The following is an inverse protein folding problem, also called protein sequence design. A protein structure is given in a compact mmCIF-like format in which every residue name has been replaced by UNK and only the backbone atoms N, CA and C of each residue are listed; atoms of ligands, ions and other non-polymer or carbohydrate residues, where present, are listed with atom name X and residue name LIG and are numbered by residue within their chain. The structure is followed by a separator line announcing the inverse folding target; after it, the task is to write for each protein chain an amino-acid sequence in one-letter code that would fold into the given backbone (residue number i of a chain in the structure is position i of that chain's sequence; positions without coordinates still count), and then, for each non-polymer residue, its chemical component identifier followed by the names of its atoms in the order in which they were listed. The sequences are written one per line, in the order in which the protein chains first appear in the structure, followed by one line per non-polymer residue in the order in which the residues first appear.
data_IF_782553396155
#
_entry.id   IF_782553396155
#
_cell.length_a   1.000
_cell.length_b   1.000
_cell.length_c   1.000
_cell.angle_alpha   90.00
_cell.angle_beta   90.00
_cell.angle_gamma   90.00
#
_symmetry.space_group_name_H-M   'P 1'
#
loop_
_entity.id
_entity.type
_entity.pdbx_description
1 polymer ?
#
# COMPACT_ATOMS: atom_id res chain seq x y z
N UNK A 1 15.84 -6.78 -1.12
CA UNK A 1 14.77 -7.47 -0.25
C UNK A 1 12.93 -6.75 -0.22
N UNK A 2 12.79 -5.65 -1.07
CA UNK A 2 11.60 -5.32 -1.44
C UNK A 2 10.85 -4.74 0.54
N UNK A 3 11.20 -4.81 1.42
CA UNK A 3 10.79 -4.17 2.45
C UNK A 3 10.11 -3.33 2.76
N UNK A 4 9.12 -3.18 3.48
CA UNK A 4 8.41 -1.67 3.94
C UNK A 4 9.54 -0.68 4.82
N UNK A 5 9.94 -1.81 5.95
CA UNK A 5 11.49 -1.34 6.55
C UNK A 5 12.44 -0.99 6.10
N UNK A 6 12.95 -1.52 5.18
CA UNK A 6 14.05 -1.45 4.46
C UNK A 6 14.39 0.24 4.20
N UNK A 7 15.36 0.84 4.46
CA UNK A 7 15.97 2.16 4.17
C UNK A 7 16.27 2.58 2.54
N UNK A 8 16.83 1.19 1.87
CA UNK A 8 17.15 0.98 0.25
C UNK A 8 15.94 0.73 -0.42
N UNK A 9 15.44 -0.48 -0.13
CA UNK A 9 14.48 -0.90 -0.76
C UNK A 9 13.11 -0.97 -0.62
N UNK A 10 12.17 -0.40 0.18
CA UNK A 10 11.19 0.69 0.73
C UNK A 10 10.52 1.31 -0.74
N UNK A 11 10.96 1.71 -1.67
CA UNK A 11 10.24 2.49 -2.45
C UNK A 11 9.79 1.11 -3.56
N UNK A 12 10.69 0.05 -3.82
CA UNK A 12 10.62 -1.11 -4.39
C UNK A 12 8.85 -1.67 -3.91
N UNK A 13 8.95 -1.70 -2.83
CA UNK A 13 7.99 -2.39 -1.72
C UNK A 13 6.62 -1.42 -1.87
N UNK A 14 6.89 0.00 -2.04
CA UNK A 14 5.53 1.13 -2.16
C UNK A 14 4.97 0.66 -3.41
N UNK A 15 5.96 0.45 -4.21
CA UNK A 15 5.59 0.53 -5.88
C UNK A 15 5.06 -0.75 -6.27
N UNK A 16 5.39 -2.12 -5.81
CA UNK A 16 4.63 -3.37 -5.64
C UNK A 16 3.07 -3.34 -4.86
N UNK A 17 3.33 -2.39 -4.11
CA UNK A 17 1.69 -2.09 -3.42
C UNK A 17 0.59 -0.91 -3.98
N UNK A 18 1.55 -0.15 -4.65
CA UNK A 18 0.52 0.97 -5.29
C UNK A 18 0.16 0.30 -6.41
N UNK A 19 0.34 -0.75 -6.94
CA UNK A 19 0.03 -1.48 -8.60
C UNK A 19 -1.34 -2.23 -7.94
N UNK A 20 -0.51 -3.16 -6.54
CA UNK A 20 -2.03 -3.79 -5.73
C UNK A 20 -3.21 -3.02 -5.79
N UNK A 21 -2.78 -1.64 -5.12
CA UNK A 21 -4.27 -0.51 -5.16
C UNK A 21 -4.85 -0.47 -6.06
N UNK A 22 -4.10 0.32 -7.13
CA UNK A 22 -4.44 0.60 -8.58
C UNK A 22 -5.23 -0.42 -9.28
N UNK A 23 -4.79 -1.78 -9.51
CA UNK A 23 -5.69 -2.66 -9.90
C UNK A 23 -7.06 -3.19 -9.07
N UNK A 24 -6.56 -3.15 -7.79
CA UNK A 24 -8.05 -3.52 -7.57
C UNK A 24 -9.17 -2.33 -7.28
N UNK A 25 -8.67 -1.16 -7.48
CA UNK A 25 -9.88 -0.20 -7.24
C UNK A 25 -10.37 -0.23 -8.77
N UNK A 26 -9.09 -0.93 -9.87
CA UNK A 26 -9.96 -0.73 -11.66
C UNK A 26 -10.82 -2.00 -11.28
N UNK A 27 -10.53 -3.17 -10.62
CA UNK A 27 -11.37 -4.56 -10.56
C UNK A 27 -13.25 -4.61 -10.30
N UNK A 28 -13.22 -2.96 -9.54
CA UNK A 28 -14.43 -2.75 -8.79
C UNK A 28 -15.04 -2.30 -9.79
N UNK A 29 -16.42 -2.49 -10.82
CA UNK A 29 -17.11 -1.85 -11.75
C UNK A 29 -18.04 -1.00 -10.96
N UNK A 30 -17.59 0.22 -10.85
CA UNK A 30 -18.51 1.57 -10.37
C UNK A 30 -18.54 2.47 -11.49
N UNK A 31 -19.46 3.62 -11.04
CA UNK A 31 -19.38 4.77 -12.42
C UNK A 31 -18.90 6.10 -11.60
N UNK A 32 -18.70 5.53 -10.66
CA UNK A 32 -17.71 7.08 -9.79
C UNK A 32 -16.52 7.21 -10.24
N UNK A 33 -16.20 8.17 -9.79
CA UNK A 33 -14.23 8.33 -10.06
C UNK A 33 -13.68 7.80 -8.78
N UNK A 34 -12.54 7.62 -8.84
CA UNK A 34 -11.69 7.13 -7.62
C UNK A 34 -11.33 8.91 -6.94
N UNK A 35 -11.44 8.91 -5.58
CA UNK A 35 -11.58 9.81 -4.81
C UNK A 35 -10.35 9.70 -3.70
N UNK A 36 -9.76 10.98 -3.08
CA UNK A 36 -8.82 10.31 -2.16
C UNK A 36 -9.69 10.86 -1.02
N UNK A 37 -9.60 10.58 0.53
CA UNK A 37 -10.37 11.09 1.33
C UNK A 37 -8.96 10.90 2.91
N UNK A 38 -9.18 11.65 3.46
CA UNK A 38 -8.06 11.89 4.35
C UNK A 38 -9.37 12.11 6.06
N UNK A 39 -9.03 11.04 6.88
CA UNK A 39 -9.57 11.29 8.20
C UNK A 39 -8.55 11.21 9.10
N UNK A 40 -9.08 12.78 9.82
CA UNK A 40 -8.05 12.92 10.95
C UNK A 40 -8.30 12.24 12.30
N UNK A 41 -7.65 11.73 12.88
CA UNK A 41 -7.82 11.40 14.37
C UNK A 41 -8.44 12.20 15.23
N UNK A 42 -9.44 12.64 16.13
CA UNK A 42 -9.27 13.64 17.08
C UNK A 42 -8.46 13.73 18.18
N UNK A 43 -7.59 14.69 18.86
CA UNK A 43 -6.61 14.86 19.71
C UNK A 43 -7.12 14.00 21.08
N UNK A 44 -8.13 14.23 21.52
CA UNK A 44 -8.51 13.23 22.65
C UNK A 44 -8.89 11.83 22.31
N UNK A 45 -8.10 11.13 21.28
CA UNK A 45 -8.23 9.50 20.87
C UNK A 45 -6.81 9.24 20.22
N UNK A 46 -6.03 9.92 20.28
CA UNK A 46 -4.29 10.22 19.22
C UNK A 46 -3.33 8.78 20.55
N UNK A 47 -3.59 8.46 21.64
CA UNK A 47 -3.19 7.39 22.23
C UNK A 47 -4.19 6.26 22.44
N UNK A 48 -4.59 6.41 21.55
CA UNK A 48 -6.32 4.79 21.62
C UNK A 48 -5.75 3.73 20.38
N UNK A 49 -6.05 2.43 21.02
CA UNK A 49 -5.16 1.44 20.25
C UNK A 49 -5.47 1.16 18.44
N UNK A 50 -4.10 1.25 17.70
CA UNK A 50 -4.51 1.63 16.45
C UNK A 50 -5.79 0.51 15.32
N UNK A 51 -6.00 -0.49 16.50
CA UNK A 51 -7.29 -1.38 15.31
C UNK A 51 -8.40 -0.76 16.47
N UNK A 52 -8.64 -0.34 16.98
CA UNK A 52 -9.83 0.81 17.37
C UNK A 52 -9.96 1.58 16.63
N UNK A 53 -8.64 2.88 16.15
CA UNK A 53 -8.47 3.93 15.33
C UNK A 53 -9.33 3.48 14.02
N UNK A 54 -8.63 2.42 13.39
CA UNK A 54 -8.88 1.49 12.26
C UNK A 54 -10.54 1.32 11.90
N UNK A 55 -10.89 0.17 13.13
CA UNK A 55 -12.03 -0.09 13.04
C UNK A 55 -13.18 1.62 13.03
N UNK A 56 -12.90 2.45 14.26
CA UNK A 56 -13.91 3.67 13.95
C UNK A 56 -13.55 4.39 12.57
N UNK A 57 -12.40 4.59 12.07
CA UNK A 57 -12.27 5.36 10.72
C UNK A 57 -13.25 4.85 9.67
N UNK A 58 -13.43 3.18 9.49
CA UNK A 58 -14.38 2.76 8.71
C UNK A 58 -15.57 3.49 8.97
N UNK A 59 -16.38 3.21 10.07
CA UNK A 59 -17.62 4.07 10.49
C UNK A 59 -17.84 5.24 10.32
N UNK A 60 -16.43 6.46 10.47
CA UNK A 60 -16.73 7.78 9.77
C UNK A 60 -16.63 7.77 8.50
N UNK A 61 -16.23 6.85 7.89
CA UNK A 61 -15.66 6.73 6.70
C UNK A 61 -17.41 6.34 5.56
N UNK A 62 -17.64 5.74 5.98
CA UNK A 62 -19.04 5.22 5.76
C UNK A 62 -20.19 5.82 6.13
N UNK A 63 -20.20 6.77 7.38
CA UNK A 63 -21.25 7.91 7.39
C UNK A 63 -20.90 8.64 6.75
N UNK A 64 -19.86 9.16 5.94
CA UNK A 64 -19.67 10.28 4.79
C UNK A 64 -20.49 9.82 3.59
N UNK A 65 -20.69 8.92 3.65
CA UNK A 65 -21.04 7.66 2.36
C UNK A 65 -19.79 7.60 1.16
N UNK A 66 -18.73 7.42 1.84
CA UNK A 66 -17.53 6.83 1.32
C UNK A 66 -17.75 5.29 1.49
N UNK A 67 -17.89 4.76 -0.04
CA UNK A 67 -18.02 3.29 -0.35
C UNK A 67 -17.18 2.16 0.20
N UNK A 68 -16.17 2.14 -0.20
CA UNK A 68 -14.63 1.65 0.47
C UNK A 68 -13.59 1.79 -0.37
N UNK A 69 -12.77 1.41 0.20
CA UNK A 69 -11.18 1.58 -0.80
C UNK A 69 -10.46 0.98 0.15
N UNK A 70 -9.17 1.37 -0.08
CA UNK A 70 -7.90 1.10 1.08
C UNK A 70 -7.92 2.10 1.96
N UNK A 71 -7.03 1.75 3.38
CA UNK A 71 -7.01 2.75 4.09
C UNK A 71 -5.47 2.73 4.89
N UNK A 72 -4.32 3.73 4.60
CA UNK A 72 -3.31 3.48 4.48
C UNK A 72 -2.99 4.73 6.19
N UNK A 73 -2.87 4.09 7.09
CA UNK A 73 -2.16 4.76 8.15
C UNK A 73 -0.73 5.68 8.65
N UNK A 74 -0.92 6.85 9.10
CA UNK A 74 -0.41 7.94 8.44
C UNK A 74 0.08 8.20 10.09
N UNK A 75 0.63 8.15 10.96
CA UNK A 75 1.12 8.51 12.77
C UNK A 75 1.19 9.94 12.71
N UNK A 76 2.34 10.47 11.38
CA UNK A 76 3.09 11.74 11.44
C UNK A 76 2.29 12.36 10.31
N UNK A 77 1.98 13.82 10.45
CA UNK A 77 1.89 14.82 9.65
C UNK A 77 3.32 15.79 8.99
N UNK A 78 3.70 16.30 8.09
CA UNK A 78 4.60 17.07 7.71
C UNK A 78 4.20 18.33 7.74
N UNK A 79 5.27 19.49 8.29
CA UNK A 79 4.37 20.79 8.06
C UNK A 79 4.91 20.93 6.74
N UNK A 80 3.68 21.47 6.05
CA UNK A 80 4.81 22.42 4.89
C UNK A 80 6.15 23.77 4.21
N UNK A 81 5.74 24.45 5.50
CA UNK A 81 6.73 25.78 5.27
C UNK A 81 8.03 24.90 6.27
N UNK A 82 8.09 24.41 7.30
CA UNK A 82 9.41 24.08 7.97
C UNK A 82 9.63 22.78 7.98
N UNK A 83 8.89 22.11 7.18
CA UNK A 83 9.16 20.56 6.86
C UNK A 83 9.22 19.66 7.93
N UNK A 84 8.98 20.17 9.32
CA UNK A 84 8.75 19.32 10.45
C UNK A 84 7.81 18.21 10.84
N UNK A 85 8.10 16.81 11.08
CA UNK A 85 7.51 16.05 10.97
C UNK A 85 6.46 16.21 12.81
N UNK A 86 5.21 15.93 12.93
CA UNK A 86 4.50 16.18 14.09
C UNK A 86 3.63 15.23 14.07
N UNK A 87 3.16 14.41 15.46
CA UNK A 87 2.37 13.75 15.86
C UNK A 87 0.52 14.53 15.49
N UNK A 88 0.61 13.35 14.57
CA UNK A 88 -0.44 13.51 14.51
C UNK A 88 -1.78 12.57 13.69
N UNK A 89 -2.08 11.36 14.05
CA UNK A 89 -2.71 10.40 13.47
C UNK A 89 -3.81 10.45 12.43
N UNK A 90 -3.59 10.44 11.44
CA UNK A 90 -4.47 10.09 10.34
C UNK A 90 -4.73 8.87 9.45
N UNK A 91 -5.89 8.85 8.64
CA UNK A 91 -6.06 7.49 7.96
C UNK A 91 -6.45 8.23 6.17
N UNK A 92 -5.13 8.19 5.09
CA UNK A 92 -5.36 8.44 4.35
C UNK A 92 -6.07 7.09 3.53
N UNK A 93 -7.56 7.31 2.61
CA UNK A 93 -8.12 6.47 2.01
C UNK A 93 -8.25 6.84 0.17
N UNK A 94 -8.18 5.65 -0.73
CA UNK A 94 -8.22 5.34 -1.79
C UNK A 94 -9.46 5.09 -2.08
N UNK A 95 -10.20 5.55 -2.80
CA UNK A 95 -11.79 4.24 -3.30
C UNK A 95 -12.85 5.41 -3.75
N UNK A 96 -14.12 4.93 -3.56
CA UNK A 96 -14.53 5.58 -4.61
C UNK A 96 -16.31 6.27 -3.33
N UNK A 97 -16.76 7.31 -3.46
CA UNK A 97 -17.66 7.75 -2.44
C UNK A 97 -17.80 9.03 -3.03
N UNK A 98 -19.32 9.72 -2.86
CA UNK A 98 -19.96 10.92 -2.88
C UNK A 98 -19.68 12.00 -1.82
N UNK A 99 -19.00 11.65 -0.53
CA UNK A 99 -18.75 12.20 0.22
C UNK A 99 -19.70 13.21 0.70
N UNK A 100 -20.33 12.82 1.37
CA UNK A 100 -21.89 13.90 2.23
C UNK A 100 -21.72 13.81 3.94
N UNK A 101 -22.61 14.81 4.27
CA UNK A 101 -22.62 14.45 6.03
C UNK A 101 -21.46 14.65 6.51
N UNK A 102 -20.77 15.25 6.25
CA UNK A 102 -19.14 16.03 6.81
C UNK A 102 -19.35 16.79 7.75
N UNK A 103 -20.30 17.58 7.96
CA UNK A 103 -20.68 18.32 9.18
C UNK A 103 -21.14 17.35 10.45
N UNK A 104 -21.96 17.15 10.49
CA UNK A 104 -22.50 16.25 11.05
C UNK A 104 -22.01 15.42 11.75
N UNK A 105 -21.34 14.39 10.73
CA UNK A 105 -20.75 13.31 11.66
C UNK A 105 -19.28 14.28 12.14
N UNK A 106 -18.52 15.03 11.98
CA UNK A 106 -17.13 16.44 13.17
C UNK A 106 -18.64 16.78 14.25
N UNK A 107 -19.45 16.80 14.23
CA UNK A 107 -20.01 17.27 15.50
C UNK A 107 -20.56 16.11 16.25
N UNK A 108 -20.83 14.57 15.71
CA UNK A 108 -21.28 13.54 16.42
C UNK A 108 -19.73 13.28 17.05
N UNK A 109 -18.70 13.03 16.13
CA UNK A 109 -17.49 12.38 16.29
C UNK A 109 -16.07 12.91 16.80
N UNK A 110 -15.99 13.92 16.10
CA UNK A 110 -15.03 15.17 16.65
C UNK A 110 -13.91 14.34 15.59
N UNK A 111 -13.95 13.51 14.39
CA UNK A 111 -13.41 13.42 13.31
C UNK A 111 -13.11 14.02 11.65
N UNK A 112 -12.40 14.84 11.87
CA UNK A 112 -12.27 15.28 10.38
C UNK A 112 -12.09 14.90 9.01
N UNK A 113 -12.79 14.95 8.14
CA UNK A 113 -13.04 14.44 7.04
C UNK A 113 -11.99 15.14 6.42
N UNK A 114 -11.30 15.12 5.16
CA UNK A 114 -10.77 16.14 4.10
C UNK A 114 -11.30 15.17 2.96
N UNK A 115 -12.10 15.67 1.94
CA UNK A 115 -11.80 15.19 0.35
C UNK A 115 -10.98 16.09 -0.22
N UNK A 116 -10.20 15.16 -1.52
CA UNK A 116 -9.03 15.97 -1.96
C UNK A 116 -9.01 16.03 -2.66
N UNK A 117 -10.42 14.92 -3.14
CA UNK A 117 -11.00 15.48 -4.47
C UNK A 117 -10.23 14.14 -5.39
N UNK A 118 -10.74 14.05 -7.01
CA UNK A 118 -10.42 12.66 -7.58
C UNK A 118 -9.05 12.46 -7.88
N UNK A 119 -8.81 11.36 -8.14
CA UNK A 119 -7.33 11.34 -8.30
C UNK A 119 -7.24 10.85 -10.19
N UNK A 120 -6.72 11.76 -10.82
CA UNK A 120 -6.00 11.55 -11.86
C UNK A 120 -5.31 9.83 -12.17
N UNK A 121 -4.00 10.12 -11.46
CA UNK A 121 -3.44 8.79 -11.10
C UNK A 121 -3.52 8.20 -9.92
N UNK A 122 -3.54 7.12 -9.87
CA UNK A 122 -4.04 6.02 -8.28
C UNK A 122 -2.73 5.96 -8.19
N UNK A 123 -1.80 5.08 -9.21
CA UNK A 123 -0.64 4.52 -8.67
C UNK A 123 0.61 5.61 -7.94
N UNK A 124 0.55 6.83 -8.32
CA UNK A 124 1.74 8.00 -7.94
C UNK A 124 0.75 8.21 -6.38
N UNK A 125 -0.82 8.48 -6.59
CA UNK A 125 -1.01 8.67 -5.40
C UNK A 125 -0.44 7.80 -4.19
N UNK A 126 -1.13 6.64 -4.16
CA UNK A 126 -0.86 5.57 -3.70
C UNK A 126 0.75 5.33 -3.13
N UNK A 127 1.95 5.66 -3.86
CA UNK A 127 3.27 5.57 -4.04
C UNK A 127 3.51 6.67 -3.14
N UNK A 128 2.97 7.85 -3.46
CA UNK A 128 3.23 9.15 -2.42
C UNK A 128 3.14 8.86 -0.51
N UNK A 129 1.39 7.90 -0.53
CA UNK A 129 1.39 8.11 0.68
C UNK A 129 2.52 6.62 1.08
N UNK A 130 2.43 5.43 0.97
CA UNK A 130 3.59 4.59 1.35
C UNK A 130 4.40 4.86 1.11
N UNK A 131 5.09 6.05 0.98
CA UNK A 131 6.57 6.06 0.73
C UNK A 131 6.69 6.96 2.92
N UNK A 132 5.78 7.20 3.70
CA UNK A 132 5.97 7.59 4.50
C UNK A 132 4.71 7.28 5.40
N UNK A 133 4.27 5.99 4.92
CA UNK A 133 3.03 5.21 5.89
C UNK A 133 3.82 4.92 7.16
N UNK A 134 2.87 4.64 8.04
CA UNK A 134 3.24 3.77 9.75
C UNK A 134 3.34 2.24 9.00
N UNK A 135 4.98 2.03 9.34
CA UNK A 135 5.11 0.58 9.00
C UNK A 135 5.12 -0.09 10.65
N UNK A 136 4.46 -1.43 10.83
CA UNK A 136 4.72 -2.19 12.18
C UNK A 136 4.53 -3.87 11.84
N UNK A 137 5.42 -4.13 12.02
CA UNK A 137 5.26 -5.67 12.01
C UNK A 137 4.00 -6.64 12.19
N UNK A 138 3.29 -5.94 13.08
CA UNK A 138 1.93 -6.80 13.21
C UNK A 138 1.08 -6.40 12.50
N UNK A 139 0.88 -5.13 11.87
CA UNK A 139 -0.20 -4.94 11.20
C UNK A 139 0.32 -4.19 9.92
N UNK A 140 -0.94 -4.96 8.61
CA UNK A 140 -0.64 -4.37 7.18
C UNK A 140 -0.48 -3.01 7.19
N UNK A 141 0.15 -2.43 6.41
CA UNK A 141 -0.10 -1.22 6.29
C UNK A 141 -1.22 -0.01 4.92
N UNK A 142 -1.25 -1.70 4.13
CA UNK A 142 -2.45 -1.49 3.62
C UNK A 142 -3.53 -2.05 3.53
N UNK A 143 -4.71 -1.92 4.12
CA UNK A 143 -6.45 -2.30 4.85
C UNK A 143 -7.22 -2.06 3.65
N UNK A 144 -8.39 -2.72 3.36
CA UNK A 144 -9.66 -3.05 2.51
C UNK A 144 -10.99 -3.08 3.44
N UNK A 145 -11.95 -1.92 3.17
CA UNK A 145 -13.02 -1.98 4.10
C UNK A 145 -13.93 -1.90 2.35
N UNK A 146 -15.47 -1.24 3.58
CA UNK A 146 -16.20 -1.09 2.51
C UNK A 146 -16.96 -2.66 1.44
N UNK A 147 -17.34 -1.80 0.67
CA UNK A 147 -17.43 -2.41 -1.01
C UNK A 147 -16.64 -3.32 -1.43
N UNK A 148 -14.73 -2.36 -1.16
CA UNK A 148 -13.88 -3.07 -1.31
C UNK A 148 -13.32 -4.27 -0.91
N UNK A 149 -13.34 -4.81 0.52
CA UNK A 149 -13.17 -5.60 1.58
C UNK A 149 -12.67 -6.79 0.97
N UNK A 150 -11.80 -7.50 1.19
CA UNK A 150 -11.48 -8.73 0.78
C UNK A 150 -12.52 -10.04 1.01
N UNK A 151 -13.71 -10.02 1.79
CA UNK A 151 -15.05 -10.39 1.68
C UNK A 151 -15.71 -10.29 0.69
N UNK A 152 -15.72 -9.42 -0.16
CA UNK A 152 -16.55 -8.49 -0.95
C UNK A 152 -16.38 -8.47 -2.08
N UNK A 153 -15.49 -8.33 -2.76
CA UNK A 153 -14.32 -7.74 -3.52
C UNK A 153 -13.42 -9.06 -3.94
N UNK A 154 -13.95 -10.03 -4.72
CA UNK A 154 -12.59 -10.77 -5.50
C UNK A 154 -11.94 -10.56 -6.44
N UNK A 155 -10.54 -10.26 -6.93
CA UNK A 155 -9.79 -9.88 -7.54
C UNK A 155 -9.19 -10.98 -7.84
N UNK A 156 -8.91 -10.80 -9.65
CA UNK A 156 -8.36 -11.86 -10.07
C UNK A 156 -6.75 -11.19 -10.15
N UNK A 157 -5.99 -12.15 -9.56
CA UNK A 157 -4.41 -11.55 -9.28
C UNK A 157 -3.90 -11.21 -10.40
N UNK A 158 -2.92 -10.11 -10.52
CA UNK A 158 -2.13 -10.13 -11.71
C UNK A 158 -1.44 -10.92 -12.39
N UNK A 159 -1.19 -11.84 -13.09
CA UNK A 159 -0.21 -12.78 -13.56
C UNK A 159 1.11 -11.33 -13.49
N UNK A 160 2.01 -11.98 -12.70
CA UNK A 160 3.02 -11.43 -12.68
C UNK A 160 4.06 -12.13 -13.89
N UNK A 161 3.61 -11.52 -14.88
CA UNK A 161 5.10 -11.91 -16.25
C UNK A 161 6.22 -11.71 -15.47
N UNK A 162 6.63 -12.92 -15.09
CA UNK A 162 8.27 -12.97 -15.02
C UNK A 162 9.29 -12.42 -15.55
N UNK A 163 10.14 -12.03 -15.09
CA UNK A 163 11.64 -11.21 -15.88
C UNK A 163 11.94 -12.38 -16.98
N UNK A 164 11.85 -11.49 -18.59
CA UNK A 164 12.22 -12.22 -19.19
C UNK A 164 13.52 -12.46 -19.74
N UNK A 165 14.39 -13.34 -20.36
CA UNK A 165 15.44 -13.25 -20.67
C UNK A 165 15.55 -11.97 -21.74
N UNK A 166 17.01 -11.08 -21.78
CA UNK A 166 16.80 -10.08 -22.48
C UNK A 166 17.04 -10.54 -23.96
N UNK A 167 17.99 -11.80 -23.91
CA UNK A 167 18.50 -12.67 -25.25
C UNK A 167 17.62 -13.49 -25.80
N UNK A 168 17.31 -14.50 -25.65
CA UNK A 168 16.20 -15.43 -25.64
C UNK A 168 14.90 -15.64 -25.54
N UNK A 169 14.39 -14.56 -24.24
CA UNK A 169 12.64 -14.19 -24.39
C UNK A 169 12.02 -15.26 -23.28
N UNK A 170 13.07 -16.13 -23.06
CA UNK A 170 12.83 -16.97 -22.49
C UNK A 170 12.31 -16.64 -20.32
N UNK A 171 11.37 -17.21 -19.76
CA UNK A 171 11.00 -16.88 -18.50
C UNK A 171 12.37 -16.93 -17.28
N UNK A 172 12.49 -15.86 -17.04
CA UNK A 172 13.68 -15.97 -15.30
C UNK A 172 13.21 -16.45 -14.67
N UNK A 173 13.88 -17.67 -13.86
CA UNK A 173 13.37 -18.19 -12.69
C UNK A 173 14.64 -17.95 -11.49
N UNK A 174 14.06 -18.13 -10.39
CA UNK A 174 14.97 -17.66 -9.45
C UNK A 174 15.94 -19.01 -9.21
N UNK A 175 17.35 -18.73 -9.11
CA UNK A 175 18.60 -19.37 -8.76
C UNK A 175 18.86 -19.61 -7.62
N UNK A 176 19.85 -20.78 -7.40
CA UNK A 176 19.98 -20.55 -5.53
C UNK A 176 21.48 -21.30 -5.93
N UNK A 177 22.55 -20.63 -5.20
CA UNK A 177 23.87 -20.91 -4.79
C UNK A 177 24.36 -22.30 -4.03
N UNK A 178 24.19 -23.59 -4.52
CA UNK A 178 24.37 -24.96 -3.46
C UNK A 178 25.76 -25.40 -3.71
N UNK A 179 26.70 -24.10 -4.74
CA UNK A 179 28.56 -24.71 -4.73
C UNK A 179 28.94 -25.12 -3.39
N UNK A 180 29.98 -25.51 -2.71
CA UNK A 180 30.72 -25.84 -1.75
C UNK A 180 31.67 -24.22 -1.32
N UNK A 181 32.17 -23.86 -2.66
CA UNK A 181 32.41 -22.51 -2.74
C UNK A 181 31.83 -21.28 -2.44
N UNK A 182 32.47 -20.12 -2.06
CA UNK A 182 32.04 -18.65 -1.96
C UNK A 182 31.04 -18.43 -3.27
N UNK A 183 30.04 -18.39 -2.91
CA UNK A 183 28.79 -17.94 -4.14
C UNK A 183 29.64 -16.87 -5.12
N UNK A 184 29.65 -16.95 -6.53
CA UNK A 184 30.60 -15.99 -7.44
C UNK A 184 29.89 -14.85 -7.81
N UNK A 185 28.84 -14.56 -7.41
CA UNK A 185 27.72 -13.38 -7.39
C UNK A 185 28.49 -12.13 -6.46
N UNK A 186 28.93 -11.47 -7.35
CA UNK A 186 29.12 -10.24 -6.52
C UNK A 186 28.18 -9.64 -5.59
N UNK A 187 28.74 -8.78 -4.01
CA UNK A 187 27.51 -7.99 -3.72
C UNK A 187 26.73 -7.25 -4.01
N UNK A 188 27.36 -6.47 -5.03
CA UNK A 188 26.59 -5.67 -5.96
C UNK A 188 25.82 -6.29 -6.77
N UNK A 189 24.38 -4.96 -6.83
CA UNK A 189 23.59 -5.29 -7.88
C UNK A 189 23.71 -5.25 -9.38
N UNK A 190 23.30 -6.46 -10.56
CA UNK A 190 23.68 -6.35 -11.42
C UNK A 190 23.34 -7.37 -12.49
N UNK A 191 23.63 -7.72 -13.65
CA UNK A 191 23.80 -8.57 -14.84
C UNK A 191 25.04 -9.13 -14.98
N UNK A 192 25.36 -10.62 -14.50
CA UNK A 192 26.33 -11.43 -15.03
C UNK A 192 25.58 -12.62 -15.45
N UNK A 193 26.97 -12.54 -16.38
CA UNK A 193 27.25 -14.04 -17.23
C UNK A 193 28.51 -14.95 -15.91
N UNK A 194 27.79 -15.95 -15.40
CA UNK A 194 28.44 -17.15 -14.67
C UNK A 194 28.40 -18.14 -15.65
N UNK A 195 29.23 -19.23 -14.57
CA UNK A 195 29.50 -20.87 -15.25
C UNK A 195 27.83 -20.91 -14.41
N UNK A 196 27.70 -22.28 -15.07
CA UNK A 196 25.54 -22.66 -14.81
C UNK A 196 25.99 -23.61 -13.51
N UNK A 197 27.44 -24.08 -13.11
CA UNK A 197 27.64 -25.03 -12.20
C UNK A 197 27.69 -24.69 -10.83
N UNK A 198 27.07 -25.33 -9.82
CA UNK A 198 26.45 -25.12 -8.42
C UNK A 198 25.09 -24.00 -8.30
N UNK A 199 24.36 -23.57 -9.68
CA UNK A 199 23.20 -23.27 -9.53
C UNK A 199 22.23 -24.04 -9.37
N UNK A 200 21.31 -24.24 -9.08
CA UNK A 200 19.72 -24.97 -9.05
C UNK A 200 18.85 -24.23 -9.17
N UNK A 201 17.88 -24.26 -9.83
CA UNK A 201 16.62 -23.78 -9.79
C UNK A 201 15.67 -23.89 -8.35
N UNK A 202 15.34 -22.57 -8.19
CA UNK A 202 14.33 -22.88 -6.83
C UNK A 202 12.54 -22.84 -6.95
N UNK A 203 12.91 -23.94 -6.82
CA UNK A 203 10.93 -24.54 -7.20
C UNK A 203 10.32 -24.32 -6.36
N UNK A 204 10.76 -23.28 -4.75
CA UNK A 204 9.98 -23.31 -3.78
C UNK A 204 8.34 -22.97 -3.95
N UNK A 205 7.78 -23.70 -4.12
CA UNK A 205 6.13 -23.64 -3.45
C UNK A 205 6.04 -22.87 -2.27
N UNK A 206 5.24 -21.72 -2.39
CA UNK A 206 4.70 -21.00 -1.79
C UNK A 206 3.39 -21.12 -1.09
N UNK A 207 2.81 -21.65 -0.22
CA UNK A 207 1.71 -22.05 0.43
C UNK A 207 1.89 -20.65 1.71
#
# INVERSE_FOLDING_TARGET
CGRAECPICYEKWASKEARKIEHRLKQWKSSGRVIHLVLSVPQNMWYEDFKKLRRKSYVIAKRVKFLGGSCIFHPFRQLENTKQWYFSPHFHMIGYGWIKNVAENFEESGWVVKNLGVRKNVFATAMYQLSHAGIHKKYHTVTWFGHLAYNKLKVVPELEEGDKCPICGAKLTRLIWVGDDKCPIPEVEGQYFLDPGGWVENYGIWS
#
